data_IF_772958490727
#
_entry.id   IF_772958490727
#
_cell.length_a   1.000
_cell.length_b   1.000
_cell.length_c   1.000
_cell.angle_alpha   90.00
_cell.angle_beta   90.00
_cell.angle_gamma   90.00
#
_symmetry.space_group_name_H-M   'P 1'
#
loop_
_entity.id
_entity.type
_entity.pdbx_description
1 polymer ?
#
# COMPACT_ATOMS: atom_id res chain seq x y z
N UNK A 1 21.59 -17.53 -13.85
CA UNK A 1 21.42 -17.94 -13.62
C UNK A 1 20.33 -17.30 -13.50
N UNK A 2 20.06 -18.05 -13.44
CA UNK A 2 19.09 -18.12 -13.18
C UNK A 2 19.16 -17.11 -11.93
N UNK A 3 19.37 -17.07 -12.10
CA UNK A 3 19.40 -16.03 -11.35
C UNK A 3 18.34 -14.71 -11.44
N UNK A 4 17.61 -14.89 -12.24
CA UNK A 4 17.19 -13.92 -12.67
C UNK A 4 16.15 -13.23 -11.56
N UNK A 5 15.52 -14.61 -10.91
CA UNK A 5 14.86 -14.07 -9.79
C UNK A 5 15.44 -13.90 -8.97
N UNK A 6 17.16 -13.69 -8.83
CA UNK A 6 17.53 -13.42 -7.50
C UNK A 6 17.74 -11.67 -8.30
N UNK A 7 17.23 -11.48 -9.18
CA UNK A 7 17.21 -9.85 -9.50
C UNK A 7 16.37 -9.19 -9.03
N UNK A 8 14.96 -9.95 -8.70
CA UNK A 8 14.08 -9.21 -8.06
C UNK A 8 14.33 -7.98 -6.80
N UNK A 9 13.55 -6.95 -7.47
CA UNK A 9 13.71 -5.90 -6.02
C UNK A 9 12.61 -5.88 -5.46
N UNK A 10 12.46 -6.45 -4.25
CA UNK A 10 11.34 -6.19 -3.08
C UNK A 10 11.30 -5.32 -2.35
N UNK A 11 10.49 -4.76 -2.38
CA UNK A 11 10.31 -3.60 -1.31
C UNK A 11 9.04 -3.49 -0.22
N UNK A 12 9.21 -3.06 0.70
CA UNK A 12 7.85 -2.99 1.64
C UNK A 12 7.37 -1.41 2.01
N UNK A 13 5.96 -1.41 2.29
CA UNK A 13 5.74 0.40 2.61
C UNK A 13 4.40 -0.67 3.41
N UNK A 14 4.89 0.80 4.27
CA UNK A 14 4.05 1.17 5.11
C UNK A 14 3.12 2.44 5.49
N UNK A 15 1.53 2.20 4.71
CA UNK A 15 1.35 3.55 4.46
C UNK A 15 -0.12 3.98 5.88
N UNK A 16 0.09 5.11 5.87
CA UNK A 16 -0.99 5.34 6.93
C UNK A 16 -1.68 6.81 6.23
N UNK A 17 -2.98 6.50 5.94
CA UNK A 17 -4.38 6.96 5.48
C UNK A 17 -5.20 8.26 6.21
N UNK A 18 -4.86 9.31 5.91
CA UNK A 18 -5.69 9.97 6.72
C UNK A 18 -7.05 10.91 5.72
N UNK A 19 -8.11 10.10 5.27
CA UNK A 19 -8.62 11.19 4.64
C UNK A 19 -9.15 12.22 5.93
N UNK A 20 -9.27 13.45 5.19
CA UNK A 20 -9.54 14.81 5.33
C UNK A 20 -10.94 15.25 5.28
N UNK A 21 -12.04 14.79 4.82
CA UNK A 21 -13.02 15.12 4.21
C UNK A 21 -14.28 14.78 5.17
N UNK A 22 -15.45 15.09 4.91
CA UNK A 22 -16.63 14.80 5.94
C UNK A 22 -17.42 13.06 5.42
N UNK A 23 -16.67 12.87 4.84
CA UNK A 23 -17.18 10.90 4.59
C UNK A 23 -16.93 10.22 5.77
N UNK A 24 -17.15 9.13 5.67
CA UNK A 24 -16.83 8.08 6.43
C UNK A 24 -15.24 7.93 6.75
N UNK A 25 -14.89 8.59 7.40
CA UNK A 25 -13.38 8.04 7.68
C UNK A 25 -12.78 6.22 7.18
N UNK A 26 -13.91 5.48 8.15
CA UNK A 26 -13.19 4.45 7.96
C UNK A 26 -13.59 3.58 6.47
N UNK A 27 -14.88 3.74 5.91
CA UNK A 27 -14.95 3.79 4.74
C UNK A 27 -14.33 3.69 3.48
N UNK A 28 -13.93 5.14 3.86
CA UNK A 28 -12.97 5.24 2.85
C UNK A 28 -11.26 4.38 2.76
N UNK A 29 -10.99 4.37 4.36
CA UNK A 29 -10.01 3.57 4.40
C UNK A 29 -10.23 2.43 3.91
N UNK A 30 -11.27 1.16 4.06
CA UNK A 30 -11.62 0.40 3.66
C UNK A 30 -11.41 0.11 2.59
N UNK A 31 -12.27 0.96 1.65
CA UNK A 31 -12.32 1.06 0.12
C UNK A 31 -11.20 0.85 -0.37
N UNK A 32 -10.48 1.55 -0.01
CA UNK A 32 -8.71 1.85 -0.10
C UNK A 32 -8.25 0.51 -0.27
N UNK A 33 -8.09 0.05 0.77
CA UNK A 33 -7.51 -1.51 1.58
C UNK A 33 -7.92 -1.94 0.19
N UNK A 34 -9.32 -2.54 0.01
CA UNK A 34 -9.81 -3.38 -0.47
C UNK A 34 -9.25 -3.15 -1.85
N UNK A 35 -8.81 -2.07 -2.86
CA UNK A 35 -8.33 -2.16 -3.82
C UNK A 35 -6.83 -2.12 -4.17
N UNK A 36 -6.44 -1.85 -3.07
CA UNK A 36 -5.03 -2.43 -2.46
C UNK A 36 -4.52 -3.83 -2.93
N UNK A 37 -5.60 -4.42 -2.16
CA UNK A 37 -5.90 -6.08 -1.63
C UNK A 37 -5.35 -6.83 -3.29
N UNK A 38 -6.08 -5.99 -4.28
CA UNK A 38 -6.71 -6.74 -5.54
C UNK A 38 -5.24 -6.42 -6.92
N UNK A 39 -4.06 -5.78 -5.85
CA UNK A 39 -3.29 -5.82 -7.26
C UNK A 39 -2.18 -6.73 -6.86
N UNK A 40 -2.21 -7.74 -8.11
CA UNK A 40 -1.76 -9.09 -8.05
C UNK A 40 -0.02 -8.71 -7.43
N UNK A 41 0.47 -9.96 -6.77
CA UNK A 41 1.68 -9.92 -6.33
C UNK A 41 2.07 -9.13 -5.22
N UNK A 42 1.15 -8.66 -4.51
CA UNK A 42 1.12 -7.79 -3.14
C UNK A 42 0.24 -8.27 -1.99
N UNK A 43 1.34 -8.52 -1.00
CA UNK A 43 0.89 -9.16 0.07
C UNK A 43 0.48 -7.97 0.91
N UNK A 44 -0.65 -7.98 1.50
CA UNK A 44 -1.64 -6.73 2.18
C UNK A 44 -1.97 -7.57 3.79
N UNK A 45 -1.40 -6.42 4.62
CA UNK A 45 -1.97 -6.65 5.75
C UNK A 45 -2.45 -5.43 6.14
N UNK A 46 -3.60 -5.15 6.93
CA UNK A 46 -4.06 -4.24 7.62
C UNK A 46 -4.62 -3.90 9.22
N UNK A 47 -4.08 -2.82 9.69
CA UNK A 47 -4.00 -2.41 10.43
C UNK A 47 -4.81 -1.39 11.24
N UNK A 48 -5.18 -0.96 12.24
CA UNK A 48 -5.78 -0.19 12.84
C UNK A 48 -5.15 1.26 12.48
N UNK A 49 -3.84 0.99 12.82
CA UNK A 49 -2.73 2.40 12.54
C UNK A 49 -2.66 2.59 11.19
N UNK A 50 -2.61 1.45 10.61
CA UNK A 50 -2.23 1.49 9.25
C UNK A 50 -1.84 0.46 8.32
N UNK A 51 -1.75 0.64 7.31
CA UNK A 51 -1.65 -0.73 5.92
C UNK A 51 0.01 -1.24 5.70
N UNK A 52 -0.27 -2.17 5.68
CA UNK A 52 1.32 -2.85 4.93
C UNK A 52 1.22 -3.59 4.05
N UNK A 53 2.31 -3.81 3.10
CA UNK A 53 2.19 -4.11 2.06
C UNK A 53 3.69 -4.28 1.25
N UNK A 54 3.72 -6.01 0.83
CA UNK A 54 5.37 -5.92 0.32
C UNK A 54 5.31 -6.56 -0.81
N UNK A 55 6.10 -6.60 -1.85
CA UNK A 55 6.15 -7.28 -2.75
C UNK A 55 7.19 -6.61 -3.62
N UNK A 56 7.19 -7.36 -5.09
CA UNK A 56 7.91 -6.52 -5.93
C UNK A 56 7.90 -5.63 -6.37
N UNK A 57 9.05 -4.72 -6.90
CA UNK A 57 8.49 -3.26 -6.94
C UNK A 57 7.32 -2.99 -7.77
N UNK A 58 7.56 -3.51 -8.89
CA UNK A 58 6.51 -2.66 -9.65
C UNK A 58 4.65 -2.96 -9.06
N UNK A 59 4.56 -4.41 -8.21
CA UNK A 59 3.42 -4.45 -7.53
C UNK A 59 3.40 -3.63 -6.40
N UNK A 60 4.74 -2.71 -5.55
CA UNK A 60 4.77 -2.05 -4.49
C UNK A 60 4.25 -0.83 -4.71
N UNK A 61 4.57 -0.54 -6.21
CA UNK A 61 4.33 1.27 -6.51
C UNK A 61 2.68 0.83 -7.22
N UNK A 62 2.44 0.23 -8.16
CA UNK A 62 1.11 -0.52 -8.63
C UNK A 62 0.14 0.18 -7.26
N UNK A 63 0.51 -0.54 -6.30
CA UNK A 63 -0.17 -0.14 -4.72
C UNK A 63 -0.66 0.69 -4.34
N UNK A 64 0.48 1.49 -4.49
CA UNK A 64 1.05 3.38 -4.09
C UNK A 64 0.26 4.10 -4.69
N UNK A 65 0.08 3.63 -6.44
CA UNK A 65 -1.03 4.42 -7.17
C UNK A 65 -2.56 4.30 -7.21
N UNK A 66 -2.89 2.59 -6.78
CA UNK A 66 -4.39 2.27 -6.50
C UNK A 66 -4.84 2.84 -5.22
N UNK A 67 -3.66 3.08 -4.50
CA UNK A 67 -4.58 3.70 -3.00
C UNK A 67 -4.44 4.66 -3.17
N UNK A 68 -3.71 5.82 -3.61
CA UNK A 68 -3.48 7.48 -3.78
C UNK A 68 -4.87 7.46 -4.59
N UNK A 69 -5.41 6.96 -5.95
CA UNK A 69 -6.24 7.04 -6.65
C UNK A 69 -7.84 7.06 -5.92
N UNK A 70 -7.76 5.55 -5.28
CA UNK A 70 -9.00 5.41 -4.30
C UNK A 70 -9.22 6.61 -3.43
N UNK A 71 -8.48 6.76 -2.86
CA UNK A 71 -8.47 7.84 -2.11
C UNK A 71 -8.87 8.95 -2.04
N UNK A 72 -8.32 9.48 -3.73
CA UNK A 72 -8.44 10.83 -4.40
C UNK A 72 -9.97 10.75 -4.93
N UNK A 73 -10.66 9.52 -4.93
CA UNK A 73 -12.26 9.55 -5.50
C UNK A 73 -12.81 9.91 -4.39
N UNK A 74 -12.47 9.70 -3.29
CA UNK A 74 -13.35 9.71 -1.84
C UNK A 74 -13.14 11.36 -1.52
N UNK A 75 -12.18 12.37 -1.77
CA UNK A 75 -12.06 13.54 -1.37
C UNK A 75 -10.80 13.74 -0.76
N UNK A 76 -10.38 14.28 -0.06
CA UNK A 76 -9.17 14.95 -0.10
C UNK A 76 -8.59 14.20 1.10
N UNK A 77 -7.32 13.48 1.36
CA UNK A 77 -6.86 13.33 2.19
C UNK A 77 -4.86 13.40 2.21
N UNK A 78 -4.45 12.62 3.34
CA UNK A 78 -3.06 13.11 3.19
C UNK A 78 -3.00 11.57 3.24
N UNK A 79 -1.50 10.95 3.09
CA UNK A 79 -0.78 9.90 2.96
C UNK A 79 0.46 9.88 3.50
N UNK A 80 0.87 8.79 4.49
CA UNK A 80 2.22 8.88 4.71
C UNK A 80 2.52 7.52 4.57
N UNK A 81 3.99 7.15 3.90
CA UNK A 81 4.42 6.01 2.80
C UNK A 81 5.57 6.36 3.92
N UNK A 82 5.92 5.06 4.53
CA UNK A 82 7.50 4.71 4.60
C UNK A 82 8.14 3.30 3.89
N UNK A 83 9.03 3.53 2.87
CA UNK A 83 9.30 2.51 1.98
C UNK A 83 10.50 2.27 2.16
N UNK A 84 10.90 0.41 2.15
CA UNK A 84 11.92 -0.31 2.92
C UNK A 84 12.11 -1.20 1.92
N UNK A 85 13.63 -1.31 1.57
CA UNK A 85 14.37 -2.24 0.96
C UNK A 85 14.54 -3.79 1.45
N UNK A 86 14.18 -4.02 2.86
CA UNK A 86 14.24 -4.69 4.30
C UNK A 86 13.21 -5.63 4.06
N UNK A 87 13.59 -6.97 3.97
CA UNK A 87 12.81 -8.21 3.50
C UNK A 87 11.97 -7.58 4.91
N UNK A 88 10.27 -8.10 4.93
CA UNK A 88 9.39 -8.06 6.21
C UNK A 88 9.43 -6.49 6.93
N UNK A 89 8.59 -6.74 7.54
CA UNK A 89 8.35 -5.14 7.91
C UNK A 89 8.36 -5.30 9.80
N UNK A 90 8.76 -6.09 10.08
CA UNK A 90 8.95 -6.46 11.41
C UNK A 90 10.06 -5.66 12.17
N UNK A 91 10.36 -4.74 12.49
CA UNK A 91 11.42 -3.99 12.84
C UNK A 91 11.68 -3.60 13.75
#
# INVERSE_FOLDING_TARGET
MGSGKKCEVKFSCQAALYPLGEKDYNAVIKKSVKALAEVPGLDVEYNPMSTCFAGEETAVFEGIRILTRTAHREGAFTLTLTLSNVCGLSL
#
